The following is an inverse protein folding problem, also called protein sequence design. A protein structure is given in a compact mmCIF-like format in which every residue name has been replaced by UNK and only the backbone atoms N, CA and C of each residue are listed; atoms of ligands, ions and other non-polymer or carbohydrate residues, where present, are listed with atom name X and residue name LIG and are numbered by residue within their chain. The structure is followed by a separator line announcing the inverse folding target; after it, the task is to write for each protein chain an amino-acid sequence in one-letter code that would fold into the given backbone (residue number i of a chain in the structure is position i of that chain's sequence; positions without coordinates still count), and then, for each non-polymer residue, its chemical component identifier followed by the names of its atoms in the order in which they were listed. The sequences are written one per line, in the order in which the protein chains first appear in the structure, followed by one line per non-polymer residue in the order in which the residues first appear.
data_IF_472747536568
#
_entry.id   IF_472747536568
#
_cell.length_a   1.000
_cell.length_b   1.000
_cell.length_c   1.000
_cell.angle_alpha   90.00
_cell.angle_beta   90.00
_cell.angle_gamma   90.00
#
_symmetry.space_group_name_H-M   'P 1'
#
loop_
_entity.id
_entity.type
_entity.pdbx_description
1 polymer ?
#
# COMPACT_ATOMS: atom_id res chain seq x y z
N UNK A 1 35.37 15.66 10.66
CA UNK A 1 34.98 14.37 10.14
C UNK A 1 36.16 13.52 10.64
N UNK A 2 37.52 14.07 10.71
CA UNK A 2 38.43 13.11 11.33
C UNK A 2 38.42 12.38 12.04
N UNK A 3 37.77 12.89 13.45
CA UNK A 3 37.40 12.91 14.46
C UNK A 3 36.78 11.98 14.94
N UNK A 4 35.78 11.38 13.80
CA UNK A 4 35.25 10.34 14.10
C UNK A 4 35.46 9.04 13.61
N UNK A 5 37.07 9.14 12.87
CA UNK A 5 37.50 7.67 12.33
C UNK A 5 37.11 7.31 10.80
N UNK A 6 36.12 8.48 10.50
CA UNK A 6 35.64 8.07 8.74
C UNK A 6 37.02 8.60 8.16
N UNK A 7 37.43 7.21 6.81
CA UNK A 7 38.37 7.88 5.62
C UNK A 7 37.82 8.53 4.65
N UNK A 8 38.42 9.50 3.94
CA UNK A 8 38.27 10.44 2.94
C UNK A 8 38.02 9.30 1.86
N UNK A 9 37.02 9.36 0.59
CA UNK A 9 37.21 8.75 -0.28
C UNK A 9 37.36 9.77 -1.57
N UNK A 10 38.28 9.22 -1.79
CA UNK A 10 38.74 9.56 -2.62
C UNK A 10 38.33 9.33 -4.57
N UNK A 11 37.19 8.45 -4.40
CA UNK A 11 36.38 7.96 -5.36
C UNK A 11 35.16 8.89 -5.70
N UNK A 12 34.48 8.91 -6.95
CA UNK A 12 33.56 9.64 -6.98
C UNK A 12 31.97 8.84 -6.83
N UNK A 13 31.03 9.14 -5.91
CA UNK A 13 30.21 8.73 -5.87
C UNK A 13 29.31 8.26 -6.51
N UNK A 14 28.66 7.13 -7.20
CA UNK A 14 27.46 7.00 -8.22
C UNK A 14 26.49 7.95 -7.84
N UNK A 15 25.32 8.38 -8.68
CA UNK A 15 24.33 9.20 -8.19
C UNK A 15 23.76 8.64 -7.19
N UNK A 16 23.31 7.19 -7.26
CA UNK A 16 21.98 6.99 -6.39
C UNK A 16 22.78 6.83 -4.47
N UNK A 17 24.59 6.44 -4.85
CA UNK A 17 24.77 6.66 -3.21
C UNK A 17 25.01 7.77 -2.59
N UNK A 18 25.11 8.88 -3.59
CA UNK A 18 24.90 10.08 -2.97
C UNK A 18 24.07 10.40 -2.92
N UNK A 19 23.05 10.31 -3.84
CA UNK A 19 21.37 10.94 -3.40
C UNK A 19 20.81 10.76 -2.45
N UNK A 20 21.05 8.82 -2.04
CA UNK A 20 20.80 8.45 -1.09
C UNK A 20 20.97 9.08 0.37
N UNK A 21 22.30 9.34 0.17
CA UNK A 21 22.74 10.09 1.57
C UNK A 21 22.12 11.07 1.93
N UNK A 22 22.09 12.28 0.53
CA UNK A 22 21.04 13.17 0.80
C UNK A 22 20.09 12.98 1.26
N UNK A 23 19.06 12.42 0.55
CA UNK A 23 17.86 11.78 0.61
C UNK A 23 17.62 11.98 2.70
N UNK A 24 18.26 11.22 2.88
CA UNK A 24 18.10 10.52 4.44
C UNK A 24 18.67 12.01 5.22
N UNK A 25 18.82 13.28 4.76
CA UNK A 25 18.88 14.64 5.35
C UNK A 25 17.26 15.42 5.07
N UNK A 26 16.85 14.66 4.13
CA UNK A 26 16.04 15.74 3.40
C UNK A 26 14.08 14.73 3.11
N UNK A 27 14.23 13.99 4.26
CA UNK A 27 13.00 12.77 3.86
C UNK A 27 11.44 13.37 4.12
N UNK A 28 11.69 14.66 4.54
CA UNK A 28 10.83 15.59 4.94
C UNK A 28 10.51 16.81 3.90
N UNK A 29 11.19 16.74 2.72
CA UNK A 29 11.21 17.83 1.74
C UNK A 29 10.81 16.68 0.06
N UNK A 30 10.20 15.67 0.23
CA UNK A 30 10.44 14.79 -0.79
C UNK A 30 8.67 15.07 -1.45
N UNK A 31 8.58 14.56 -2.51
CA UNK A 31 7.22 14.98 -3.12
C UNK A 31 7.10 14.13 -4.31
N UNK A 32 5.67 13.65 -5.20
CA UNK A 32 5.20 13.35 -5.83
C UNK A 32 4.44 13.62 -6.51
N UNK A 33 4.93 13.63 -8.48
CA UNK A 33 3.91 14.80 -8.94
C UNK A 33 2.71 14.66 -9.11
N UNK A 34 1.89 15.15 -9.02
CA UNK A 34 0.30 15.25 -9.55
C UNK A 34 0.22 14.29 -10.58
N UNK A 35 -0.51 13.71 -11.34
CA UNK A 35 -0.69 13.34 -12.39
C UNK A 35 -1.84 14.50 -13.57
N UNK A 36 -2.62 15.40 -12.87
CA UNK A 36 -3.09 16.17 -13.79
C UNK A 36 -2.28 17.49 -13.23
N UNK A 37 -2.23 17.89 -12.03
CA UNK A 37 -1.54 19.65 -12.17
C UNK A 37 0.10 19.20 -12.61
N UNK A 38 0.33 20.64 -12.39
CA UNK A 38 1.80 20.79 -12.46
C UNK A 38 2.46 21.13 -11.32
N UNK A 39 1.99 20.49 -9.73
CA UNK A 39 2.37 20.70 -8.62
C UNK A 39 3.23 19.18 -8.20
N UNK A 40 3.54 19.03 -6.98
CA UNK A 40 4.13 17.90 -6.18
C UNK A 40 3.16 17.38 -5.11
N UNK A 41 2.46 16.40 -4.80
CA UNK A 41 2.21 16.23 -3.56
C UNK A 41 3.01 16.34 -2.29
N UNK A 42 4.02 16.55 -1.61
CA UNK A 42 4.78 16.14 -0.27
C UNK A 42 4.22 15.85 1.07
N UNK A 43 4.94 15.53 1.59
CA UNK A 43 4.64 15.45 3.20
C UNK A 43 3.95 16.44 3.64
N UNK A 44 3.47 15.79 4.57
CA UNK A 44 1.79 16.33 5.24
C UNK A 44 0.94 17.22 4.80
N UNK A 45 0.90 16.39 3.16
CA UNK A 45 -0.01 16.90 2.02
C UNK A 45 0.35 18.54 1.59
N UNK A 46 1.28 19.07 1.49
CA UNK A 46 1.96 20.06 1.64
C UNK A 46 2.22 19.69 -0.09
N UNK A 47 1.76 20.96 -0.79
CA UNK A 47 1.70 20.48 -2.32
C UNK A 47 2.47 22.29 -2.75
N UNK A 48 3.78 21.74 -3.34
CA UNK A 48 4.78 22.30 -4.30
C UNK A 48 5.00 22.58 -5.43
N UNK A 49 5.53 23.81 -6.02
CA UNK A 49 6.09 23.65 -7.81
C UNK A 49 7.80 23.62 -7.61
N UNK A 50 8.01 23.31 -8.75
CA UNK A 50 9.27 23.56 -8.76
C UNK A 50 9.46 24.81 -9.13
N UNK A 51 10.51 25.39 -8.63
CA UNK A 51 11.27 26.92 -8.97
C UNK A 51 11.55 27.05 -10.90
N UNK A 52 10.79 28.16 -11.42
CA UNK A 52 11.07 28.08 -12.79
C UNK A 52 12.46 28.05 -13.08
N UNK A 53 13.69 28.82 -12.62
CA UNK A 53 15.10 28.99 -12.72
C UNK A 53 15.38 27.19 -12.82
N UNK A 54 14.77 26.33 -12.54
CA UNK A 54 15.47 24.58 -12.04
C UNK A 54 15.52 24.43 -13.65
N UNK A 55 16.66 23.91 -13.94
CA UNK A 55 16.75 22.59 -15.09
C UNK A 55 16.63 21.51 -14.98
N UNK A 56 15.70 20.95 -14.62
CA UNK A 56 15.77 19.22 -13.77
C UNK A 56 14.57 18.87 -14.65
N UNK A 57 14.59 17.77 -15.06
CA UNK A 57 13.45 16.89 -15.36
C UNK A 57 12.73 16.74 -14.71
N UNK A 58 11.57 16.71 -15.12
CA UNK A 58 9.62 16.62 -14.64
C UNK A 58 9.66 14.92 -13.70
N UNK A 59 10.34 14.57 -13.26
CA UNK A 59 10.13 12.96 -12.68
C UNK A 59 9.30 13.41 -11.86
N UNK A 60 8.54 11.24 -11.63
CA UNK A 60 7.57 11.36 -11.04
C UNK A 60 7.86 11.69 -9.26
N UNK A 61 9.24 11.20 -8.95
CA UNK A 61 9.90 11.67 -7.61
C UNK A 61 10.75 12.46 -6.95
N UNK A 62 10.52 13.71 -6.77
CA UNK A 62 11.83 14.55 -6.21
C UNK A 62 11.82 14.65 -4.82
N UNK A 63 13.34 15.01 -4.72
CA UNK A 63 13.59 15.28 -3.19
C UNK A 63 14.49 16.97 -3.43
N UNK A 64 13.66 17.89 -2.43
CA UNK A 64 14.16 19.39 -2.39
C UNK A 64 15.22 19.23 -1.10
N UNK A 65 16.62 20.38 -1.53
CA UNK A 65 16.90 20.47 -0.46
C UNK A 65 16.21 21.79 0.48
N UNK A 66 15.86 22.71 -0.33
CA UNK A 66 14.75 23.93 0.50
C UNK A 66 13.77 23.95 -0.24
N UNK A 67 12.75 24.06 0.32
CA UNK A 67 11.31 24.78 0.12
C UNK A 67 11.07 26.46 0.45
N UNK A 68 10.51 27.26 -0.13
CA UNK A 68 10.62 28.49 0.02
C UNK A 68 9.27 29.14 -0.36
N UNK A 69 8.84 29.30 0.52
CA UNK A 69 7.42 30.28 0.25
C UNK A 69 7.24 31.76 -0.43
N UNK A 70 6.63 32.12 -1.34
CA UNK A 70 6.34 33.10 -1.77
C UNK A 70 5.05 33.63 -2.15
N UNK A 71 4.11 33.56 -3.28
CA UNK A 71 2.74 33.63 -3.65
C UNK A 71 2.46 31.98 -3.91
N UNK A 72 3.36 31.08 -3.87
CA UNK A 72 3.41 29.41 -3.96
C UNK A 72 4.67 28.85 -3.15
N UNK A 73 4.47 27.91 -2.54
CA UNK A 73 5.38 27.09 -2.19
C UNK A 73 6.74 26.08 -3.31
N UNK A 74 7.71 26.72 -3.61
CA UNK A 74 8.81 26.01 -4.72
C UNK A 74 9.67 26.06 -3.96
N UNK A 75 9.93 25.01 -4.29
CA UNK A 75 11.60 23.65 -4.27
C UNK A 75 12.50 24.22 -4.96
N UNK A 76 13.70 24.50 -4.40
CA UNK A 76 14.58 24.94 -4.80
C UNK A 76 16.00 23.30 -4.37
N UNK A 77 16.97 23.36 -5.42
CA UNK A 77 17.76 22.52 -5.39
C UNK A 77 17.34 20.99 -5.92
N UNK A 78 16.49 20.45 -6.26
CA UNK A 78 15.92 19.28 -6.78
C UNK A 78 16.68 18.40 -7.43
N UNK A 79 16.71 17.09 -6.44
CA UNK A 79 17.14 16.04 -7.75
C UNK A 79 15.97 14.55 -7.09
N UNK A 80 15.48 13.75 -8.30
CA UNK A 80 14.82 12.70 -8.48
C UNK A 80 15.75 11.51 -7.65
N UNK A 81 14.52 10.79 -7.28
CA UNK A 81 15.04 9.45 -6.41
C UNK A 81 14.14 8.26 -6.35
N UNK A 82 14.34 7.23 -6.18
CA UNK A 82 13.54 5.78 -6.27
C UNK A 82 13.19 5.74 -5.25
N UNK A 83 11.46 5.43 -4.88
CA UNK A 83 11.04 5.26 -3.64
C UNK A 83 11.44 3.83 -3.06
N UNK A 84 12.33 3.45 -3.75
CA UNK A 84 12.72 2.08 -2.97
C UNK A 84 13.97 2.45 -2.56
N UNK A 85 14.58 3.54 -2.23
CA UNK A 85 15.68 4.06 -1.56
C UNK A 85 15.26 4.67 -0.19
N UNK A 86 14.07 4.78 -0.04
CA UNK A 86 13.61 4.89 1.68
C UNK A 86 13.25 3.66 2.16
N UNK A 87 13.16 2.70 1.51
CA UNK A 87 13.44 1.37 2.53
C UNK A 87 14.42 0.92 3.42
N UNK A 88 15.60 1.65 2.74
CA UNK A 88 17.35 1.57 3.64
C UNK A 88 16.94 3.02 4.43
N UNK A 89 16.49 4.03 4.13
CA UNK A 89 16.76 5.53 4.73
C UNK A 89 15.69 5.57 5.67
N UNK A 90 14.53 5.33 5.74
CA UNK A 90 13.30 5.72 6.61
C UNK A 90 12.07 5.31 6.46
N UNK A 91 12.83 3.41 6.62
CA UNK A 91 11.51 2.30 6.74
C UNK A 91 11.15 2.42 8.58
N UNK A 92 11.80 2.73 9.31
CA UNK A 92 11.35 2.96 11.02
C UNK A 92 10.31 4.37 11.04
N UNK A 93 9.98 5.57 9.95
CA UNK A 93 9.42 6.34 9.89
C UNK A 93 7.99 5.80 9.27
N UNK A 94 7.68 4.73 8.46
CA UNK A 94 6.91 4.31 7.30
C UNK A 94 5.44 3.82 8.85
N UNK A 95 4.06 4.78 8.30
CA UNK A 95 3.28 4.46 9.24
C UNK A 95 2.28 3.25 7.78
N UNK A 96 2.34 1.76 8.74
CA UNK A 96 1.49 0.72 7.05
C UNK A 96 -0.16 1.08 7.55
N UNK A 97 -0.74 1.34 6.51
CA UNK A 97 -2.14 0.49 6.58
C UNK A 97 -2.40 -0.65 5.20
N UNK A 98 -3.61 -0.96 6.20
CA UNK A 98 -4.20 -1.86 5.03
C UNK A 98 -5.61 -1.44 4.34
N UNK A 99 -5.69 -2.26 3.31
CA UNK A 99 -7.07 -1.93 2.31
C UNK A 99 -7.47 -2.38 1.56
N UNK A 100 -8.99 -2.67 1.65
CA UNK A 100 -9.27 -3.49 0.40
C UNK A 100 -9.02 -4.88 0.60
N UNK A 101 -9.33 -6.02 2.01
CA UNK A 101 -9.15 -7.04 2.51
C UNK A 101 -9.99 -7.74 1.98
N UNK A 102 -10.45 -8.73 1.36
CA UNK A 102 -10.93 -9.72 0.36
C UNK A 102 -10.46 -11.32 0.09
N UNK A 103 -11.30 -12.54 0.13
CA UNK A 103 -10.88 -13.44 -0.29
C UNK A 103 -10.14 -13.64 -1.72
N UNK A 104 -8.43 -13.85 -1.80
CA UNK A 104 -8.48 -14.87 -3.26
C UNK A 104 -8.40 -15.41 -3.73
N UNK A 105 -9.50 -15.94 -4.43
CA UNK A 105 -9.48 -17.11 -4.82
C UNK A 105 -8.38 -17.96 -5.34
N UNK A 106 -7.81 -17.52 -6.10
CA UNK A 106 -6.50 -18.03 -7.13
C UNK A 106 -5.40 -18.26 -5.88
N UNK A 107 -5.10 -17.56 -4.76
CA UNK A 107 -4.17 -17.48 -3.98
C UNK A 107 -4.55 -18.65 -2.89
N UNK A 108 -5.93 -18.72 -2.57
CA UNK A 108 -6.34 -19.38 -1.67
C UNK A 108 -6.58 -19.31 -0.35
N UNK A 109 -6.39 -17.64 -0.09
CA UNK A 109 -6.29 -16.55 1.07
C UNK A 109 -6.41 -15.39 1.36
N UNK A 110 -6.94 -14.32 1.88
CA UNK A 110 -7.22 -13.33 2.34
C UNK A 110 -6.32 -12.48 2.05
N UNK A 111 -6.26 -11.01 1.37
CA UNK A 111 -5.19 -10.77 0.88
C UNK A 111 -5.65 -9.07 1.32
N UNK A 112 -4.94 -8.44 1.48
CA UNK A 112 -4.85 -6.85 1.66
C UNK A 112 -3.90 -5.86 0.68
N UNK A 113 -3.89 -4.72 0.42
CA UNK A 113 -3.39 -3.66 -0.25
C UNK A 113 -2.64 -3.00 0.75
N UNK A 114 -1.19 -3.37 1.48
CA UNK A 114 -0.52 -2.81 2.34
C UNK A 114 -0.06 -1.58 2.05
N UNK A 115 -0.36 -0.46 2.19
CA UNK A 115 0.18 0.78 1.84
C UNK A 115 1.31 1.49 2.87
N UNK A 116 2.52 2.28 2.49
CA UNK A 116 3.79 2.41 3.04
C UNK A 116 2.98 4.34 2.89
N UNK A 117 3.03 4.76 4.35
CA UNK A 117 2.62 5.97 4.23
C UNK A 117 3.80 6.82 4.97
N UNK A 118 4.88 7.65 4.42
CA UNK A 118 5.64 8.20 5.17
C UNK A 118 5.12 10.10 4.88
N UNK A 119 4.82 10.75 6.15
CA UNK A 119 4.01 11.28 6.48
C UNK A 119 2.92 11.93 5.88
N UNK A 120 2.20 10.90 5.79
CA UNK A 120 0.80 11.11 5.07
C UNK A 120 1.00 10.88 3.29
N UNK A 121 2.06 10.80 3.16
CA UNK A 121 2.42 10.78 1.75
C UNK A 121 2.81 9.44 1.06
N UNK A 122 1.76 8.80 0.10
CA UNK A 122 1.73 7.27 0.13
C UNK A 122 3.25 6.89 -0.98
N UNK A 123 3.94 6.16 -0.57
CA UNK A 123 5.05 6.17 -1.37
C UNK A 123 4.93 4.65 -1.97
N UNK A 124 4.68 3.83 -1.33
CA UNK A 124 4.44 2.49 -1.79
C UNK A 124 3.23 1.80 -1.94
N UNK A 125 2.87 0.81 -2.42
CA UNK A 125 1.73 -0.37 -2.50
C UNK A 125 2.27 -1.96 -2.63
N UNK A 126 1.70 -2.75 -2.10
CA UNK A 126 2.02 -3.81 -2.12
C UNK A 126 0.30 -4.72 -2.05
N UNK A 127 0.54 -5.67 -2.30
CA UNK A 127 -0.80 -6.90 -2.49
C UNK A 127 0.63 -7.70 -1.21
N UNK A 128 -0.33 -8.00 0.07
CA UNK A 128 0.41 -9.03 0.96
C UNK A 128 -0.84 -9.54 1.88
N UNK A 129 -0.97 -10.87 2.23
CA UNK A 129 -1.44 -11.85 3.19
C UNK A 129 -1.67 -11.47 4.25
N UNK A 130 -3.06 -11.30 4.43
CA UNK A 130 -3.51 -10.23 5.44
C UNK A 130 -3.86 -11.10 6.73
N UNK A 131 -4.24 -12.66 6.57
CA UNK A 131 -3.64 -13.24 7.70
C UNK A 131 -3.10 -13.41 8.66
N UNK A 132 -1.63 -12.94 8.72
CA UNK A 132 -0.23 -12.56 9.35
C UNK A 132 -0.71 -11.03 10.33
N UNK A 133 -1.64 -10.29 10.02
CA UNK A 133 -2.09 -8.63 10.60
C UNK A 133 -2.88 -8.90 11.13
N UNK A 134 -4.58 -8.99 10.76
CA UNK A 134 -5.05 -9.77 11.87
C UNK A 134 -5.84 -10.88 11.06
N UNK A 135 -5.59 -11.94 12.53
CA UNK A 135 -5.62 -13.39 11.97
C UNK A 135 -7.65 -13.55 12.21
N UNK A 136 -8.34 -12.65 13.15
CA UNK A 136 -9.79 -12.47 13.58
C UNK A 136 -10.45 -11.96 12.18
N UNK A 137 -10.04 -11.00 11.48
CA UNK A 137 -10.84 -10.23 10.63
C UNK A 137 -10.60 -10.90 9.17
N UNK A 138 -9.28 -12.45 9.32
CA UNK A 138 -9.10 -12.80 7.98
C UNK A 138 -9.90 -14.14 8.18
N UNK A 139 -10.31 -14.23 9.18
CA UNK A 139 -10.98 -15.29 9.86
C UNK A 139 -12.80 -15.18 8.77
N UNK A 140 -13.06 -14.12 9.78
CA UNK A 140 -14.32 -13.60 8.95
C UNK A 140 -14.50 -13.51 7.72
N UNK A 141 -13.47 -12.85 6.74
CA UNK A 141 -13.64 -12.66 5.53
C UNK A 141 -13.65 -13.96 4.94
N UNK A 142 -12.79 -15.03 5.00
CA UNK A 142 -12.71 -16.36 4.99
C UNK A 142 -14.33 -17.21 4.92
N UNK A 143 -14.78 -16.86 6.48
CA UNK A 143 -16.18 -17.68 6.20
C UNK A 143 -17.40 -16.88 5.37
N UNK A 144 -17.21 -15.68 5.28
CA UNK A 144 -18.02 -15.33 4.49
C UNK A 144 -17.93 -15.51 3.08
N UNK A 145 -16.84 -14.90 2.30
CA UNK A 145 -16.72 -14.73 1.09
C UNK A 145 -16.11 -16.16 0.54
N UNK A 146 -15.34 -16.94 1.28
CA UNK A 146 -14.99 -18.53 1.13
C UNK A 146 -15.41 -19.31 1.01
N UNK A 147 -16.05 -19.89 2.55
CA UNK A 147 -16.81 -20.73 2.53
C UNK A 147 -18.09 -20.66 2.05
N UNK A 148 -18.89 -19.62 2.87
CA UNK A 148 -20.22 -19.39 2.56
C UNK A 148 -20.82 -19.19 0.61
N UNK A 149 -19.95 -17.95 0.40
CA UNK A 149 -20.05 -17.71 -1.04
C UNK A 149 -19.63 -19.11 -2.36
N UNK A 150 -18.97 -20.20 -1.19
CA UNK A 150 -18.69 -21.11 -1.76
C UNK A 150 -17.53 -21.07 -3.05
N UNK A 151 -16.44 -20.08 -2.82
CA UNK A 151 -15.26 -19.83 -3.94
C UNK A 151 -13.84 -20.08 -3.24
N UNK A 152 -14.07 -21.24 -2.60
CA UNK A 152 -12.72 -22.06 -2.27
C UNK A 152 -12.43 -22.89 -3.55
N UNK A 153 -11.04 -22.68 -3.78
CA UNK A 153 -10.32 -23.35 -5.16
C UNK A 153 -10.14 -24.91 -4.99
N UNK A 154 -10.33 -25.39 -3.45
CA UNK A 154 -10.32 -26.86 -3.02
C UNK A 154 -11.61 -27.43 -3.01
N UNK A 155 -12.18 -28.60 -3.54
CA UNK A 155 -12.87 -29.27 -2.98
C UNK A 155 -12.86 -29.80 -1.57
N UNK A 156 -13.56 -29.51 -0.56
CA UNK A 156 -13.43 -30.36 0.20
C UNK A 156 -15.24 -30.96 0.61
N UNK A 157 -14.70 -32.23 1.23
CA UNK A 157 -15.58 -33.24 1.45
C UNK A 157 -16.89 -32.41 1.95
N UNK A 158 -17.00 -32.01 3.20
CA UNK A 158 -17.61 -31.01 4.01
C UNK A 158 -18.55 -29.97 3.30
N UNK A 159 -17.78 -29.16 2.17
CA UNK A 159 -18.50 -28.60 1.46
C UNK A 159 -19.84 -29.01 0.15
N UNK A 160 -19.11 -30.16 -0.67
CA UNK A 160 -19.98 -31.13 -1.28
C UNK A 160 -21.44 -32.08 -0.40
N UNK A 161 -21.10 -32.04 0.85
CA UNK A 161 -22.04 -32.54 1.77
C UNK A 161 -23.08 -31.45 2.02
N UNK A 162 -22.67 -30.26 2.34
CA UNK A 162 -23.37 -29.06 2.66
C UNK A 162 -24.35 -28.53 1.49
N UNK A 163 -23.11 -28.49 0.39
CA UNK A 163 -24.16 -27.97 -0.61
C UNK A 163 -25.58 -29.47 -1.53
N UNK A 164 -25.76 -30.59 -1.07
CA UNK A 164 -26.09 -31.56 -1.17
C UNK A 164 -27.44 -31.45 -0.17
N UNK A 165 -27.08 -31.35 1.41
CA UNK A 165 -27.99 -30.93 2.23
C UNK A 165 -29.25 -29.33 1.28
N UNK A 166 -28.31 -28.39 1.39
CA UNK A 166 -29.22 -27.14 0.90
C UNK A 166 -29.52 -27.68 -0.62
N UNK A 167 -29.50 -28.53 -1.75
CA UNK A 167 -29.97 -28.73 -2.13
C UNK A 167 -31.53 -30.02 -2.35
N UNK A 168 -31.43 -30.45 -0.68
CA UNK A 168 -32.31 -31.28 -0.92
C UNK A 168 -33.59 -30.52 0.15
N UNK A 169 -33.16 -29.25 1.28
CA UNK A 169 -34.10 -28.69 1.29
C UNK A 169 -34.58 -27.77 0.62
N UNK A 170 -33.68 -27.26 -0.53
CA UNK A 170 -34.75 -26.14 -1.87
C UNK A 170 -35.70 -26.93 -2.67
N UNK A 171 -35.68 -28.34 -2.10
CA UNK A 171 -36.59 -29.03 -3.03
C UNK A 171 -37.63 -29.49 -2.18
N UNK A 172 -37.39 -29.26 -0.86
CA UNK A 172 -38.52 -29.41 -0.08
C UNK A 172 -39.37 -28.19 0.27
N UNK A 173 -38.80 -27.32 0.06
CA UNK A 173 -39.26 -25.64 -0.05
C UNK A 173 -40.54 -25.95 -0.89
N UNK A 174 -39.64 -26.03 -2.31
CA UNK A 174 -41.03 -26.13 -3.98
C UNK A 174 -42.36 -27.10 -3.25
N UNK A 175 -41.83 -28.09 -2.60
CA UNK A 175 -42.94 -28.96 -2.26
C UNK A 175 -43.84 -28.92 -1.55
N UNK A 176 -43.32 -28.03 -0.07
CA UNK A 176 -43.79 -27.38 0.81
C UNK A 176 -45.02 -26.13 0.13
N UNK A 177 -44.58 -25.40 -0.73
CA UNK A 177 -45.28 -24.12 -0.77
C UNK A 177 -44.95 -23.07 0.36
N UNK A 178 -43.89 -23.65 0.98
CA UNK A 178 -43.40 -22.45 1.95
C UNK A 178 -42.06 -22.53 2.63
N UNK A 179 -42.33 -20.89 2.39
CA UNK A 179 -40.41 -20.61 2.30
C UNK A 179 -39.86 -20.31 3.78
N UNK A 180 -38.81 -21.80 3.46
CA UNK A 180 -38.40 -21.98 4.79
C UNK A 180 -37.23 -21.54 4.93
N UNK A 181 -36.94 -20.40 5.64
CA UNK A 181 -35.45 -19.04 5.54
C UNK A 181 -34.96 -20.25 5.96
N UNK A 182 -33.84 -20.48 4.72
CA UNK A 182 -32.65 -20.78 4.57
C UNK A 182 -31.64 -20.09 4.21
N UNK A 183 -30.53 -19.90 5.92
CA UNK A 183 -29.78 -19.56 5.75
C UNK A 183 -29.71 -17.56 5.80
N UNK A 184 -29.86 -17.28 7.28
CA UNK A 184 -29.45 -15.78 7.35
C UNK A 184 -27.44 -15.97 7.69
N UNK A 185 -27.16 -15.51 6.62
CA UNK A 185 -25.82 -15.10 6.57
C UNK A 185 -25.04 -14.54 8.17
N UNK A 186 -26.04 -14.85 9.21
CA UNK A 186 -25.53 -14.82 10.54
C UNK A 186 -25.33 -15.92 11.49
N UNK A 187 -25.94 -16.91 11.01
CA UNK A 187 -25.59 -18.62 11.46
C UNK A 187 -24.31 -19.42 11.03
N UNK A 188 -23.32 -18.47 10.68
CA UNK A 188 -21.77 -19.09 10.06
C UNK A 188 -20.71 -18.45 11.24
#
# INVERSE_FOLDING_TARGET
MLGLGYKENSQAADYTRLHSAILSGFVVNIGQKDLVDNYYLGTNGRKFYLHPSLNVDNNKWMVAASLVETTRLYARHCAHFEPLWLNGIANHLFKYTYSNQHWDIKRGEVVANKSALLYGLQIHQQRVSFGLVDPKLAQEILIREGLVANQLSKKYAFIEHNLQVIRELEKLEDKLRTSLALMDDELY
#
